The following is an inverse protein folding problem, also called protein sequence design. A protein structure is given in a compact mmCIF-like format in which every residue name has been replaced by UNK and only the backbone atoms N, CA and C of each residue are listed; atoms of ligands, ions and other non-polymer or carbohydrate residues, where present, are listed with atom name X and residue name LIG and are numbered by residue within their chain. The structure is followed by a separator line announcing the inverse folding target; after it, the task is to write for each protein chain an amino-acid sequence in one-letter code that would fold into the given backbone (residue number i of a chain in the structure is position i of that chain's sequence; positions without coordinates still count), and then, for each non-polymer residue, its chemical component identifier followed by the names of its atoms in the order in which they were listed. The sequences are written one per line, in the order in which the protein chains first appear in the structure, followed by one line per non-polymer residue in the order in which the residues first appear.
data_IF_028232273581
#
_entry.id   IF_028232273581
#
_cell.length_a   1.000
_cell.length_b   1.000
_cell.length_c   1.000
_cell.angle_alpha   90.00
_cell.angle_beta   90.00
_cell.angle_gamma   90.00
#
_symmetry.space_group_name_H-M   'P 1'
#
loop_
_entity.id
_entity.type
_entity.pdbx_description
1 polymer ?
#
# COMPACT_ATOMS: atom_id res chain seq x y z
N UNK A 1 7.95 -3.90 -10.02
CA UNK A 1 8.66 -4.77 -10.45
C UNK A 1 9.30 -5.16 -11.69
N UNK A 2 8.19 -4.73 -12.99
CA UNK A 2 8.65 -5.13 -14.20
C UNK A 2 9.52 -4.25 -14.62
N UNK A 3 10.25 -2.86 -14.06
CA UNK A 3 11.18 -1.79 -14.59
C UNK A 3 12.16 -2.37 -13.92
N UNK A 4 12.23 -2.74 -12.47
CA UNK A 4 13.74 -4.07 -11.93
C UNK A 4 13.99 -5.09 -13.22
N UNK A 5 12.68 -5.71 -13.55
CA UNK A 5 13.40 -6.65 -14.58
C UNK A 5 13.89 -6.19 -15.73
N UNK A 6 13.43 -5.20 -16.80
CA UNK A 6 13.77 -4.74 -17.56
C UNK A 6 15.08 -4.26 -17.54
N UNK A 7 15.34 -3.47 -15.98
CA UNK A 7 16.89 -2.57 -16.35
C UNK A 7 17.92 -4.32 -16.03
N UNK A 8 17.47 -5.07 -14.91
CA UNK A 8 18.82 -5.89 -14.71
C UNK A 8 19.09 -6.79 -16.08
N UNK A 9 17.81 -7.27 -16.74
CA UNK A 9 18.01 -7.61 -18.33
C UNK A 9 19.02 -7.08 -18.91
N UNK A 10 18.85 -6.23 -19.12
CA UNK A 10 20.20 -4.75 -20.02
C UNK A 10 21.39 -5.64 -19.51
N UNK A 11 21.57 -5.34 -17.79
CA UNK A 11 23.38 -5.76 -17.40
C UNK A 11 23.25 -6.92 -17.40
N UNK A 12 22.56 -7.60 -17.13
CA UNK A 12 22.75 -9.14 -16.68
C UNK A 12 22.87 -9.97 -18.21
N UNK A 13 24.26 -11.14 -18.17
CA UNK A 13 24.77 -11.76 -18.93
C UNK A 13 23.81 -13.07 -19.46
N UNK A 14 23.28 -13.65 -18.39
CA UNK A 14 22.44 -14.67 -18.32
C UNK A 14 20.96 -14.18 -17.89
N UNK A 15 19.93 -15.17 -18.26
CA UNK A 15 18.57 -15.33 -18.15
C UNK A 15 17.83 -14.71 -16.57
N UNK A 16 17.52 -13.83 -16.26
CA UNK A 16 16.95 -13.23 -14.78
C UNK A 16 15.77 -14.75 -14.57
N UNK A 17 16.01 -14.84 -12.98
CA UNK A 17 15.07 -15.94 -12.55
C UNK A 17 14.48 -15.02 -11.88
N UNK A 18 13.03 -15.28 -11.96
CA UNK A 18 11.79 -14.07 -11.57
C UNK A 18 11.03 -15.35 -11.09
N UNK A 19 9.78 -14.27 -10.04
CA UNK A 19 9.66 -15.29 -9.31
C UNK A 19 7.56 -14.45 -9.10
N UNK A 20 6.70 -15.18 -9.16
CA UNK A 20 5.34 -14.74 -8.89
C UNK A 20 4.75 -15.39 -7.99
N UNK A 21 3.43 -14.82 -7.21
CA UNK A 21 2.72 -15.50 -6.31
C UNK A 21 1.34 -15.71 -7.76
N UNK A 22 0.87 -16.77 -7.31
CA UNK A 22 -0.41 -16.82 -8.40
C UNK A 22 -1.70 -16.81 -7.16
N UNK A 23 -2.52 -16.02 -7.29
CA UNK A 23 -3.70 -15.88 -6.48
C UNK A 23 -4.79 -17.31 -7.55
N UNK A 24 -5.32 -18.07 -7.45
CA UNK A 24 -6.30 -18.04 -8.70
C UNK A 24 -7.82 -17.65 -8.79
N UNK A 25 -8.36 -16.93 -9.51
CA UNK A 25 -9.89 -16.78 -9.42
C UNK A 25 -10.12 -15.22 -8.55
N UNK A 26 -9.06 -15.21 -8.28
CA UNK A 26 -8.76 -13.80 -7.73
C UNK A 26 -8.73 -12.31 -8.29
N UNK A 27 -9.41 -11.15 -8.00
CA UNK A 27 -9.21 -10.09 -9.18
C UNK A 27 -7.70 -9.43 -8.70
N UNK A 28 -6.93 -9.67 -8.25
CA UNK A 28 -5.94 -9.57 -7.87
C UNK A 28 -4.82 -10.06 -7.81
N UNK A 29 -4.80 -11.53 -8.96
CA UNK A 29 -4.28 -12.15 -9.72
C UNK A 29 -3.24 -11.52 -10.76
N UNK A 30 -1.73 -11.28 -10.66
CA UNK A 30 -1.41 -10.38 -11.37
C UNK A 30 -0.40 -11.54 -12.07
N UNK A 31 -0.23 -13.02 -12.13
CA UNK A 31 0.33 -13.78 -12.61
C UNK A 31 0.66 -14.00 -14.19
N UNK A 32 -0.52 -13.72 -14.23
CA UNK A 32 -0.42 -13.41 -15.99
C UNK A 32 0.27 -12.39 -16.66
N UNK A 33 0.26 -10.91 -15.79
CA UNK A 33 0.66 -9.74 -16.45
C UNK A 33 2.44 -10.21 -16.14
N UNK A 34 2.50 -10.94 -14.83
CA UNK A 34 4.53 -11.28 -14.54
C UNK A 34 4.88 -12.46 -15.69
N UNK A 35 3.95 -12.68 -16.13
CA UNK A 35 4.23 -14.01 -16.79
C UNK A 35 4.23 -13.84 -18.74
N UNK A 36 4.07 -12.45 -18.59
CA UNK A 36 3.96 -11.50 -20.17
C UNK A 36 5.49 -10.75 -19.98
N UNK A 37 5.58 -10.38 -18.88
CA UNK A 37 6.90 -9.36 -18.84
C UNK A 37 8.12 -10.25 -18.87
N UNK A 38 8.12 -11.87 -18.05
CA UNK A 38 9.26 -12.34 -18.21
C UNK A 38 8.99 -13.26 -19.57
N UNK A 39 8.12 -13.51 -20.20
CA UNK A 39 8.46 -13.59 -21.52
C UNK A 39 9.10 -12.62 -22.60
N UNK A 40 8.71 -11.48 -22.57
CA UNK A 40 9.18 -9.93 -23.27
C UNK A 40 10.66 -10.04 -22.77
N UNK A 41 11.12 -10.39 -21.94
CA UNK A 41 12.51 -10.18 -21.34
C UNK A 41 13.55 -11.60 -21.45
N UNK A 42 12.40 -12.64 -21.68
CA UNK A 42 13.54 -14.26 -21.65
C UNK A 42 13.95 -14.33 -20.42
N UNK A 43 12.97 -14.53 -19.09
CA UNK A 43 13.26 -14.69 -17.88
C UNK A 43 13.16 -15.81 -17.62
N UNK A 44 14.06 -16.52 -16.55
CA UNK A 44 13.46 -17.87 -15.89
C UNK A 44 12.41 -17.77 -14.91
N UNK A 45 11.24 -17.74 -15.40
CA UNK A 45 9.67 -17.29 -14.42
C UNK A 45 9.33 -18.71 -13.59
N UNK A 46 9.07 -18.33 -12.27
CA UNK A 46 8.89 -19.39 -10.97
C UNK A 46 7.17 -18.95 -11.03
N UNK A 47 6.07 -19.91 -11.09
CA UNK A 47 4.99 -19.52 -10.63
C UNK A 47 4.38 -19.89 -9.26
N UNK A 48 4.66 -19.47 -8.03
CA UNK A 48 3.97 -19.91 -6.59
C UNK A 48 2.67 -20.07 -6.46
N UNK A 49 2.13 -20.80 -6.77
CA UNK A 49 0.42 -21.06 -5.80
C UNK A 49 0.15 -21.04 -4.63
N UNK A 50 -0.10 -20.25 -4.32
CA UNK A 50 -0.37 -19.73 -2.62
C UNK A 50 -1.85 -20.94 -2.63
N UNK A 51 -1.82 -21.84 -1.48
CA UNK A 51 -2.94 -22.99 -1.12
C UNK A 51 -3.44 -22.30 0.73
N UNK A 52 -3.94 -23.21 0.78
CA UNK A 52 -4.66 -23.14 2.36
C UNK A 52 -4.05 -23.81 3.35
N UNK A 53 -3.13 -24.38 2.84
CA UNK A 53 -2.22 -25.05 3.72
C UNK A 53 -0.94 -23.92 4.26
N UNK A 54 -1.13 -22.99 3.92
CA UNK A 54 -0.07 -21.55 5.08
C UNK A 54 -1.39 -21.22 6.32
N UNK A 55 -2.15 -21.35 6.15
CA UNK A 55 -3.25 -20.72 7.08
C UNK A 55 -2.96 -21.52 8.70
N UNK A 56 -2.60 -22.97 8.89
CA UNK A 56 -1.96 -23.09 10.29
C UNK A 56 -1.02 -22.23 10.74
N UNK A 57 0.10 -22.16 9.63
CA UNK A 57 1.24 -20.94 10.03
C UNK A 57 1.18 -19.91 10.52
N UNK A 58 -0.09 -19.10 10.33
CA UNK A 58 -0.22 -17.71 10.29
C UNK A 58 -0.31 -17.48 12.32
N UNK A 59 -0.66 -18.15 12.75
CA UNK A 59 -0.61 -17.82 14.12
C UNK A 59 1.15 -17.64 14.71
N UNK A 60 2.25 -18.04 14.45
CA UNK A 60 3.20 -18.52 14.38
C UNK A 60 3.91 -17.09 13.41
N UNK A 61 3.89 -17.23 12.52
CA UNK A 61 3.75 -15.62 11.79
C UNK A 61 3.65 -14.68 13.11
N UNK A 62 2.40 -14.67 13.28
CA UNK A 62 2.13 -13.23 14.12
C UNK A 62 3.04 -13.16 15.19
N UNK A 63 3.29 -14.42 15.41
CA UNK A 63 4.08 -14.24 17.03
C UNK A 63 5.40 -13.71 16.78
N UNK A 64 5.90 -13.54 15.33
CA UNK A 64 7.34 -13.32 15.04
C UNK A 64 6.73 -11.49 14.42
N UNK A 65 6.16 -11.24 14.25
CA UNK A 65 5.99 -9.94 14.43
C UNK A 65 5.75 -8.65 15.20
N UNK A 66 6.61 -8.24 15.89
CA UNK A 66 6.78 -7.76 17.38
C UNK A 66 6.43 -6.71 17.44
N UNK A 67 5.34 -6.45 17.07
CA UNK A 67 4.04 -5.52 17.43
C UNK A 67 2.62 -6.00 16.60
N UNK A 68 1.96 -5.28 16.67
CA UNK A 68 0.55 -5.67 15.92
C UNK A 68 0.76 -5.32 14.39
N UNK A 69 0.21 -6.01 13.86
CA UNK A 69 1.11 -6.08 12.13
C UNK A 69 -0.52 -5.85 11.46
N UNK A 70 -1.49 -4.94 10.56
CA UNK A 70 -2.64 -4.74 10.25
C UNK A 70 -2.48 -5.38 8.56
N UNK A 71 -1.36 -5.46 8.22
CA UNK A 71 -1.13 -5.68 6.32
C UNK A 71 -1.24 -7.33 7.00
N UNK A 72 -2.45 -7.82 5.90
CA UNK A 72 -2.93 -9.43 5.58
C UNK A 72 -1.79 -10.02 4.79
N UNK A 73 -1.20 -9.10 3.95
CA UNK A 73 0.18 -9.27 2.49
C UNK A 73 1.16 -9.76 3.11
N UNK A 74 1.92 -9.94 4.67
CA UNK A 74 2.87 -10.61 5.44
C UNK A 74 2.59 -12.25 5.03
N UNK A 75 1.51 -12.62 4.78
CA UNK A 75 0.93 -14.03 4.25
C UNK A 75 2.20 -14.64 3.24
N UNK A 76 1.31 -13.99 2.21
CA UNK A 76 1.87 -14.16 0.59
C UNK A 76 3.26 -13.82 0.92
N UNK A 77 3.28 -13.09 1.50
CA UNK A 77 5.00 -12.66 0.86
C UNK A 77 5.74 -13.55 1.75
N UNK A 78 6.07 -13.82 3.28
CA UNK A 78 6.01 -14.86 3.80
C UNK A 78 6.44 -16.49 2.32
N UNK A 79 5.15 -16.87 2.12
CA UNK A 79 5.08 -17.82 1.69
C UNK A 79 5.65 -17.71 0.37
N UNK A 80 6.19 -16.77 -0.77
CA UNK A 80 6.78 -16.32 -1.72
C UNK A 80 8.63 -16.62 -1.05
N UNK A 81 8.39 -15.75 0.37
CA UNK A 81 10.01 -15.66 0.19
C UNK A 81 11.05 -17.33 0.48
N UNK A 82 9.86 -18.26 1.15
CA UNK A 82 9.83 -19.81 1.88
C UNK A 82 10.15 -20.54 0.43
N UNK A 83 9.72 -20.12 -0.72
CA UNK A 83 9.77 -20.76 -1.96
C UNK A 83 10.96 -20.21 -2.39
N UNK A 84 10.85 -19.36 -2.70
CA UNK A 84 12.19 -18.11 -3.68
C UNK A 84 13.78 -18.97 -2.98
N UNK A 85 13.86 -18.90 -1.39
CA UNK A 85 14.92 -19.31 -0.73
C UNK A 85 15.61 -20.32 -1.25
N UNK A 86 14.61 -21.33 -1.93
CA UNK A 86 15.15 -22.87 -2.10
C UNK A 86 16.05 -22.29 -3.50
N UNK A 87 16.21 -21.54 -4.59
CA UNK A 87 16.83 -21.09 -5.81
C UNK A 87 17.50 -20.33 -5.39
N UNK A 88 17.31 -18.93 -4.80
CA UNK A 88 18.17 -17.78 -4.84
C UNK A 88 18.52 -17.79 -3.13
N UNK A 89 19.50 -17.19 -2.77
CA UNK A 89 19.90 -16.06 -1.15
C UNK A 89 19.53 -14.89 -1.42
N UNK A 90 19.54 -14.29 -2.59
CA UNK A 90 18.49 -12.40 -2.59
C UNK A 90 18.05 -12.37 -3.76
N UNK A 91 17.43 -11.60 -3.49
CA UNK A 91 15.86 -11.12 -4.60
C UNK A 91 16.24 -9.44 -4.36
N UNK A 92 15.75 -9.33 -5.73
CA UNK A 92 14.95 -7.89 -5.99
C UNK A 92 13.72 -7.58 -6.08
N UNK A 93 13.16 -6.93 -4.91
CA UNK A 93 11.37 -6.61 -5.15
C UNK A 93 11.95 -5.09 -5.90
N UNK A 94 9.97 -5.14 -6.48
CA UNK A 94 9.67 -4.10 -6.76
C UNK A 94 9.01 -3.02 -5.75
N UNK A 95 9.22 -2.73 -4.04
CA UNK A 95 8.56 -2.30 -3.33
C UNK A 95 8.98 -0.86 -3.36
N UNK A 96 8.45 -0.32 -3.08
CA UNK A 96 8.54 1.24 -3.50
C UNK A 96 8.32 2.39 -4.97
N UNK A 97 7.74 1.45 -5.75
CA UNK A 97 7.33 1.40 -6.72
C UNK A 97 6.10 2.01 -6.82
N UNK A 98 5.02 2.12 -6.23
CA UNK A 98 3.95 2.44 -6.03
C UNK A 98 3.84 3.86 -5.47
N UNK A 99 4.63 3.82 -4.57
CA UNK A 99 5.07 5.25 -3.67
C UNK A 99 5.78 6.41 -4.62
N UNK A 100 6.49 5.71 -5.62
CA UNK A 100 7.54 6.88 -6.11
C UNK A 100 6.77 7.29 -8.00
N UNK A 101 5.97 6.08 -7.98
CA UNK A 101 5.01 6.26 -9.55
C UNK A 101 3.85 6.28 -9.41
N UNK A 102 2.81 7.23 -7.73
CA UNK A 102 1.96 6.95 -7.85
C UNK A 102 1.45 5.66 -7.97
N UNK A 103 1.58 4.70 -8.03
CA UNK A 103 0.53 3.43 -8.49
C UNK A 103 -0.54 2.68 -7.62
N UNK A 104 -0.98 3.35 -7.12
CA UNK A 104 -2.26 3.36 -5.87
C UNK A 104 -3.04 3.41 -6.89
N UNK A 105 -4.42 3.02 -6.74
CA UNK A 105 -5.40 3.67 -7.17
C UNK A 105 -5.94 4.36 -6.66
N UNK A 106 -6.10 4.71 -5.36
CA UNK A 106 -6.25 5.45 -3.98
C UNK A 106 -5.81 6.81 -4.72
N UNK A 107 -4.73 7.33 -5.82
CA UNK A 107 -4.37 8.59 -5.99
C UNK A 107 -5.23 9.10 -6.78
N UNK A 108 -5.99 8.49 -7.83
CA UNK A 108 -7.21 8.32 -8.84
C UNK A 108 -8.51 9.15 -7.92
N UNK A 109 -8.61 9.09 -6.74
CA UNK A 109 -9.70 9.23 -5.91
C UNK A 109 -8.89 10.68 -5.46
N UNK A 110 -8.10 10.72 -4.89
CA UNK A 110 -7.97 12.16 -4.51
C UNK A 110 -7.86 13.27 -6.06
N UNK A 111 -7.15 12.72 -7.04
CA UNK A 111 -7.01 13.87 -7.97
C UNK A 111 -9.04 13.96 -8.21
N UNK A 112 -9.90 13.06 -8.69
CA UNK A 112 -10.87 13.80 -8.39
C UNK A 112 -11.77 14.66 -7.26
N UNK A 113 -11.34 14.59 -5.95
CA UNK A 113 -11.49 15.25 -5.14
C UNK A 113 -10.27 16.95 -5.11
N UNK A 114 -9.12 16.59 -5.75
CA UNK A 114 -9.01 18.17 -5.96
C UNK A 114 -9.58 18.98 -6.49
N UNK A 115 -9.87 17.67 -7.60
CA UNK A 115 -10.86 18.92 -9.08
C UNK A 115 -12.11 19.49 -8.38
N UNK A 116 -12.72 18.88 -7.78
CA UNK A 116 -13.89 19.13 -7.05
C UNK A 116 -13.84 20.32 -6.32
N UNK A 117 -12.54 20.46 -5.34
CA UNK A 117 -12.26 21.41 -4.84
C UNK A 117 -11.59 22.85 -5.89
N UNK A 118 -11.49 22.61 -6.90
CA UNK A 118 -10.67 23.63 -7.82
C UNK A 118 -11.38 24.18 -8.44
N UNK A 119 -13.07 23.59 -8.62
CA UNK A 119 -14.21 23.77 -9.62
C UNK A 119 -15.05 24.11 -8.71
N UNK A 120 -15.62 24.04 -7.29
CA UNK A 120 -16.57 24.63 -6.50
C UNK A 120 -16.05 25.59 -5.34
N UNK A 121 -17.01 26.28 -5.39
CA UNK A 121 -16.97 27.10 -3.79
C UNK A 121 -16.75 26.14 -2.92
N UNK A 122 -16.57 26.56 -1.48
CA UNK A 122 -16.36 25.83 -0.35
C UNK A 122 -17.48 25.65 0.38
N UNK A 123 -18.47 26.63 0.36
CA UNK A 123 -20.13 26.31 0.57
C UNK A 123 -20.38 25.21 0.19
N UNK A 124 -20.20 24.80 -1.31
CA UNK A 124 -21.11 23.62 -2.10
C UNK A 124 -20.40 22.64 -1.41
N UNK A 125 -19.23 22.82 -1.46
CA UNK A 125 -18.49 21.35 -1.00
C UNK A 125 -18.46 20.88 0.27
N UNK A 126 -18.48 21.95 1.23
CA UNK A 126 -18.83 21.64 2.46
C UNK A 126 -19.89 21.12 2.82
N UNK A 127 -21.33 21.59 1.95
CA UNK A 127 -22.65 21.32 2.06
C UNK A 127 -22.39 19.31 1.45
N UNK A 128 -21.98 19.47 0.23
CA UNK A 128 -22.14 18.17 -0.21
C UNK A 128 -21.46 17.08 0.37
N UNK A 129 -19.99 17.16 1.12
CA UNK A 129 -19.74 16.76 2.44
C UNK A 129 -20.41 16.49 3.58
N UNK A 130 -20.94 17.20 4.31
CA UNK A 130 -22.03 16.75 5.48
C UNK A 130 -23.15 16.48 5.06
N UNK A 131 -23.67 15.87 4.05
CA UNK A 131 -24.97 15.31 3.15
C UNK A 131 -24.46 14.16 3.29
N UNK A 132 -23.11 13.78 2.71
CA UNK A 132 -22.68 12.59 2.83
C UNK A 132 -22.23 11.94 3.92
N UNK A 133 -22.42 12.68 5.03
CA UNK A 133 -22.04 11.77 6.59
C UNK A 133 -23.12 11.22 6.90
N UNK A 134 -24.40 11.19 6.14
CA UNK A 134 -25.69 10.31 6.34
C UNK A 134 -25.44 9.11 5.47
N UNK A 135 -24.70 9.12 4.78
CA UNK A 135 -24.68 7.32 4.09
C UNK A 135 -23.70 6.85 4.78
N UNK A 136 -24.11 5.57 4.41
CA UNK A 136 -23.57 4.19 4.82
C UNK A 136 -21.94 4.21 4.34
N UNK A 137 -20.81 4.02 5.22
CA UNK A 137 -19.47 4.58 5.33
C UNK A 137 -19.38 2.89 3.75
N UNK A 138 -18.91 3.56 2.60
CA UNK A 138 -18.46 2.96 1.53
C UNK A 138 -17.19 3.73 0.75
N UNK A 139 -16.13 2.94 -0.06
CA UNK A 139 -15.12 3.36 -0.84
C UNK A 139 -15.63 4.76 -1.62
N UNK A 140 -16.73 4.89 -2.38
CA UNK A 140 -17.25 6.04 -2.51
C UNK A 140 -17.75 7.02 -1.91
N UNK A 141 -18.17 6.69 -0.47
CA UNK A 141 -19.18 7.69 -0.30
C UNK A 141 -17.53 8.47 0.87
N UNK A 142 -16.86 7.67 1.02
CA UNK A 142 -15.23 8.43 2.10
C UNK A 142 -15.18 9.48 1.15
N UNK A 143 -14.92 9.09 0.01
CA UNK A 143 -14.40 10.68 -1.23
C UNK A 143 -15.01 11.57 -1.17
N UNK A 144 -16.66 11.47 -1.02
CA UNK A 144 -17.49 12.67 -0.60
C UNK A 144 -17.36 12.99 0.90
N UNK A 145 -17.13 12.33 1.72
CA UNK A 145 -16.93 12.87 2.99
C UNK A 145 -15.88 13.62 3.15
N UNK A 146 -14.86 13.67 2.66
CA UNK A 146 -13.83 14.74 3.04
C UNK A 146 -13.41 15.68 2.34
N UNK A 147 -14.82 15.91 1.45
CA UNK A 147 -14.92 17.22 0.80
C UNK A 147 -15.49 17.92 2.25
N UNK A 148 -15.55 17.51 3.07
CA UNK A 148 -16.21 18.28 4.23
C UNK A 148 -15.04 19.27 4.64
N UNK A 149 -13.76 18.84 4.70
CA UNK A 149 -13.02 19.01 5.14
C UNK A 149 -11.93 20.40 4.43
N UNK A 150 -11.32 21.27 5.45
CA UNK A 150 -10.87 22.57 4.43
C UNK A 150 -10.16 22.42 3.31
N UNK A 151 -8.80 21.06 3.64
CA UNK A 151 -8.26 20.91 2.51
C UNK A 151 -8.38 19.56 1.96
N UNK A 152 -7.56 18.98 0.79
CA UNK A 152 -7.54 17.31 0.91
C UNK A 152 -6.86 16.93 1.07
N UNK A 153 -5.93 17.30 1.89
CA UNK A 153 -4.53 16.96 2.79
C UNK A 153 -5.54 17.10 4.25
N UNK A 154 -6.36 17.63 4.79
CA UNK A 154 -7.11 16.95 5.88
C UNK A 154 -8.41 16.32 6.24
N UNK A 155 -8.93 16.36 4.55
CA UNK A 155 -9.99 15.01 4.63
C UNK A 155 -9.41 13.41 4.49
N UNK A 156 -7.74 13.78 3.98
CA UNK A 156 -7.57 12.49 3.69
C UNK A 156 -7.00 11.88 4.95
N UNK A 157 -6.40 12.88 5.75
CA UNK A 157 -6.15 12.22 7.35
C UNK A 157 -6.50 11.40 7.87
N UNK A 158 -7.92 12.58 7.67
CA UNK A 158 -9.06 12.20 8.61
C UNK A 158 -9.55 10.59 8.06
N UNK A 159 -9.48 10.21 6.87
CA UNK A 159 -9.70 8.99 6.31
C UNK A 159 -8.98 8.13 5.29
N UNK A 160 -7.86 8.40 6.19
CA UNK A 160 -6.45 7.58 5.27
C UNK A 160 -6.50 5.91 5.83
N UNK A 161 -7.29 5.69 7.18
CA UNK A 161 -7.19 4.88 7.81
C UNK A 161 -8.39 3.64 7.13
N UNK A 162 -7.43 2.27 6.56
CA UNK A 162 -8.32 1.30 5.83
C UNK A 162 -9.55 1.09 6.52
N UNK A 163 -9.14 0.90 7.87
CA UNK A 163 -10.39 0.40 8.98
C UNK A 163 -11.21 1.16 9.71
N UNK A 164 -10.68 2.23 10.56
CA UNK A 164 -11.42 2.87 11.46
C UNK A 164 -10.71 4.36 10.79
N UNK A 165 -11.97 5.61 10.36
CA UNK A 165 -11.39 6.65 10.11
C UNK A 165 -10.83 7.27 11.98
N UNK A 166 -10.19 8.39 11.40
CA UNK A 166 -10.19 8.98 12.86
C UNK A 166 -11.49 9.60 13.87
N UNK A 167 -12.71 10.05 13.17
CA UNK A 167 -13.64 9.94 14.09
C UNK A 167 -14.35 8.74 14.77
N UNK A 168 -14.19 7.98 14.03
CA UNK A 168 -14.82 6.36 14.34
C UNK A 168 -13.80 5.85 15.83
N UNK A 169 -12.18 5.99 15.81
CA UNK A 169 -11.30 5.40 16.42
C UNK A 169 -11.56 6.49 17.83
N UNK A 170 -12.02 7.87 17.48
CA UNK A 170 -12.58 8.50 18.63
C UNK A 170 -13.61 8.30 19.46
N UNK A 171 -14.95 7.72 18.48
CA UNK A 171 -15.77 6.98 19.53
C UNK A 171 -15.39 5.76 20.24
N UNK A 172 -15.03 5.00 19.45
CA UNK A 172 -14.57 3.66 20.26
C UNK A 172 -13.52 3.90 21.82
N UNK A 173 -13.16 4.67 21.20
CA UNK A 173 -12.00 5.05 22.73
C UNK A 173 -12.39 6.15 23.42
N UNK A 174 -13.90 5.85 23.52
CA UNK A 174 -14.58 7.49 24.13
C UNK A 174 -13.47 8.37 25.24
N UNK A 175 -12.76 9.01 23.75
CA UNK A 175 -11.62 10.04 24.15
C UNK A 175 -12.21 11.30 23.69
N UNK A 176 -12.62 12.12 23.82
CA UNK A 176 -13.45 13.73 23.42
C UNK A 176 -12.40 14.26 22.55
N UNK A 177 -11.12 14.20 23.05
CA UNK A 177 -10.13 15.11 22.40
C UNK A 177 -8.71 13.69 22.23
N UNK A 178 -8.60 13.49 21.37
CA UNK A 178 -7.35 12.64 21.10
C UNK A 178 -6.11 13.85 20.28
N UNK A 179 -5.59 14.79 21.47
CA UNK A 179 -5.00 15.46 20.51
C UNK A 179 -4.04 14.67 19.60
N UNK A 180 -3.52 15.11 18.86
CA UNK A 180 -2.25 15.25 18.07
C UNK A 180 -1.03 14.72 17.91
N UNK A 181 -1.75 13.77 19.23
CA UNK A 181 -0.19 12.61 19.09
C UNK A 181 -0.01 11.38 17.40
N UNK A 182 -0.80 11.51 17.38
CA UNK A 182 -1.42 10.31 16.56
C UNK A 182 -0.40 10.24 14.56
N UNK A 183 -0.29 9.45 14.32
CA UNK A 183 0.33 9.61 12.73
C UNK A 183 -0.24 10.36 11.66
N UNK A 184 -1.57 11.06 11.83
CA UNK A 184 -2.03 11.53 11.25
C UNK A 184 -1.49 13.27 11.42
N UNK A 185 -1.10 13.48 12.26
CA UNK A 185 -0.33 14.78 12.42
C UNK A 185 1.27 14.35 12.11
N UNK A 186 1.58 13.37 12.06
CA UNK A 186 3.23 13.36 11.35
C UNK A 186 2.75 13.36 9.81
N UNK A 187 1.74 13.33 9.40
CA UNK A 187 1.25 13.36 8.07
C UNK A 187 1.01 14.61 7.51
N UNK A 188 0.21 15.44 8.52
CA UNK A 188 0.39 16.86 7.77
C UNK A 188 1.69 18.02 8.52
N UNK A 189 2.28 17.07 9.17
CA UNK A 189 3.97 18.03 9.12
C UNK A 189 4.73 17.99 8.13
N UNK A 190 4.21 16.68 7.28
CA UNK A 190 5.20 16.18 6.54
C UNK A 190 4.98 17.08 5.18
N UNK A 191 3.47 17.87 5.15
CA UNK A 191 2.81 18.79 3.95
C UNK A 191 4.05 19.99 3.59
N UNK A 192 4.11 20.04 2.39
CA UNK A 192 5.35 20.86 1.60
C UNK A 192 4.49 22.06 1.11
N UNK A 193 4.09 23.65 1.80
CA UNK A 193 3.55 24.32 0.98
C UNK A 193 3.71 24.57 -0.91
N UNK A 194 2.82 24.93 -1.62
CA UNK A 194 3.56 24.79 -2.65
C UNK A 194 4.09 24.17 -3.86
N UNK A 195 3.54 22.88 -3.15
CA UNK A 195 4.14 21.30 -3.85
C UNK A 195 2.66 20.94 -4.16
N UNK A 196 3.04 20.67 -5.11
CA UNK A 196 1.90 19.26 -5.65
C UNK A 196 1.93 18.64 -5.11
N UNK A 197 -0.21 18.66 -4.91
CA UNK A 197 -0.89 17.44 -3.73
C UNK A 197 -0.39 16.08 -3.97
N UNK A 198 -0.47 15.61 -5.04
CA UNK A 198 0.13 14.04 -5.55
C UNK A 198 1.80 13.75 -4.37
N UNK A 199 2.65 14.91 -5.23
CA UNK A 199 3.91 15.07 -4.95
C UNK A 199 4.22 14.70 -3.31
N UNK A 200 3.20 16.06 -2.59
CA UNK A 200 2.92 15.41 -1.09
C UNK A 200 2.53 14.30 -0.46
N UNK A 201 1.78 13.66 -1.36
CA UNK A 201 0.44 12.12 -1.14
C UNK A 201 2.42 11.02 -1.06
N UNK A 202 3.02 10.69 -2.36
CA UNK A 202 3.58 10.20 -2.44
C UNK A 202 4.84 10.18 -1.73
N UNK A 203 5.31 11.63 -1.26
CA UNK A 203 6.48 11.83 -0.38
C UNK A 203 6.59 11.41 1.15
N UNK A 204 4.33 11.47 1.59
CA UNK A 204 4.28 11.37 2.57
C UNK A 204 4.34 9.18 2.67
N UNK A 205 3.55 8.73 2.07
CA UNK A 205 3.68 7.24 1.45
C UNK A 205 5.14 6.63 1.91
N UNK A 206 5.66 7.45 1.05
CA UNK A 206 7.68 6.95 0.69
C UNK A 206 7.75 7.26 2.35
N UNK A 207 7.66 8.26 2.69
CA UNK A 207 8.11 8.38 4.32
C UNK A 207 7.60 7.44 5.68
N UNK A 208 6.19 7.18 5.83
CA UNK A 208 5.49 6.42 6.38
C UNK A 208 5.16 5.13 6.26
N UNK A 209 4.33 5.09 5.38
CA UNK A 209 4.05 3.92 4.72
C UNK A 209 5.05 3.08 4.17
N UNK A 210 5.49 3.59 3.02
CA UNK A 210 6.69 2.72 2.89
C UNK A 210 7.81 2.14 4.23
N UNK A 211 7.98 2.66 4.81
CA UNK A 211 8.90 2.80 5.86
C UNK A 211 8.67 1.50 7.05
N UNK A 212 6.98 1.96 7.73
CA UNK A 212 6.83 1.20 8.63
C UNK A 212 5.64 0.22 8.35
N UNK A 213 5.38 -0.14 7.27
CA UNK A 213 4.43 -1.22 6.84
C UNK A 213 5.22 -1.61 5.81
N UNK A 214 5.50 -1.80 4.85
CA UNK A 214 6.02 -2.06 3.21
C UNK A 214 7.51 -3.02 3.88
N UNK A 215 8.07 -2.52 4.35
CA UNK A 215 9.48 -2.63 4.49
C UNK A 215 10.08 -3.36 5.49
N UNK A 216 8.92 -2.94 6.37
CA UNK A 216 8.80 -4.22 7.38
C UNK A 216 8.25 -4.98 7.57
N UNK A 217 7.10 -5.43 6.36
CA UNK A 217 6.57 -6.64 6.51
C UNK A 217 7.77 -7.64 5.55
N UNK A 218 8.40 -6.84 4.06
CA UNK A 218 9.48 -7.67 3.25
C UNK A 218 11.08 -8.13 4.61
N UNK A 219 10.86 -6.86 5.06
CA UNK A 219 12.20 -7.49 5.57
C UNK A 219 11.55 -8.73 6.94
N UNK A 220 10.85 -8.88 7.92
CA UNK A 220 10.86 -10.02 8.40
C UNK A 220 10.61 -11.15 8.21
N UNK A 221 9.57 -11.05 7.22
CA UNK A 221 9.22 -12.44 6.32
C UNK A 221 10.07 -12.81 5.42
N UNK A 222 11.05 -12.04 4.60
CA UNK A 222 12.18 -12.64 4.14
C UNK A 222 12.99 -12.86 5.22
N UNK A 223 13.45 -12.39 5.97
CA UNK A 223 14.32 -13.23 7.08
C UNK A 223 14.16 -14.03 7.98
N UNK A 224 12.76 -14.32 7.99
CA UNK A 224 12.06 -15.69 8.90
C UNK A 224 12.64 -16.88 8.02
N UNK A 225 12.70 -16.47 6.55
CA UNK A 225 13.16 -17.50 5.39
C UNK A 225 14.71 -17.69 5.07
N UNK A 226 15.25 -16.87 6.00
CA UNK A 226 17.32 -16.71 5.33
C UNK A 226 17.39 -16.18 4.33
N UNK A 227 16.17 -15.60 3.68
CA UNK A 227 16.58 -14.76 2.53
C UNK A 227 16.76 -13.21 2.45
N UNK A 228 17.27 -12.18 1.69
CA UNK A 228 18.01 -11.45 1.55
C UNK A 228 16.89 -10.83 0.58
N UNK A 229 16.10 -9.82 0.49
CA UNK A 229 15.25 -8.84 0.09
C UNK A 229 15.63 -7.62 -0.28
N UNK A 230 15.70 -6.80 -1.17
CA UNK A 230 16.28 -5.58 -1.73
C UNK A 230 14.93 -4.91 -2.73
N UNK A 231 14.59 -3.67 -2.03
CA UNK A 231 13.95 -2.81 -2.64
C UNK A 231 14.81 -2.00 -3.62
#
# INVERSE_FOLDING_TARGET
SSLMVAMASKISNTPLNTFTIEFPNTPNDESEYAGNISSYFSTHHTKHKINEEILPQVPELIQNLDQPFADSSFIPTYYLCKEVVKDVKVALSGDGGDELFAGYGQYDSFAWEDSIRQRYPDCVRFALGRLSTLLPERHRTRSLKRLAYNNCYDGMTAYSSRFFSFPERAKLLNRGNFALDYPEAEFLNNFIPGVDWLQNICQNDFKNYMVDDILVKVDRMSMLNSLEVRS
#
